data_IF_769936266120
#
_entry.id   IF_769936266120
#
_cell.length_a   1.000
_cell.length_b   1.000
_cell.length_c   1.000
_cell.angle_alpha   90.00
_cell.angle_beta   90.00
_cell.angle_gamma   90.00
#
_symmetry.space_group_name_H-M   'P 1'
#
loop_
_entity.id
_entity.type
_entity.pdbx_description
1 polymer ?
#
# COMPACT_ATOMS: atom_id res chain seq x y z
N UNK A 1 -19.67 7.14 36.45
CA UNK A 1 -18.85 6.93 36.12
C UNK A 1 -18.73 5.45 35.42
N UNK A 2 -19.36 4.68 34.57
CA UNK A 2 -19.46 3.45 34.34
C UNK A 2 -19.63 3.38 32.57
N UNK A 3 -20.13 4.60 32.11
CA UNK A 3 -20.07 5.02 30.80
C UNK A 3 -18.80 4.86 30.22
N UNK A 4 -17.66 5.56 30.96
CA UNK A 4 -16.43 5.98 30.11
C UNK A 4 -15.41 4.76 29.64
N UNK A 5 -15.99 3.24 30.19
CA UNK A 5 -15.49 2.11 30.27
C UNK A 5 -15.73 1.54 29.21
N UNK A 6 -16.61 1.73 28.53
CA UNK A 6 -17.26 1.21 27.32
C UNK A 6 -16.92 1.98 25.90
N UNK A 7 -16.71 3.32 26.00
CA UNK A 7 -15.74 4.08 25.24
C UNK A 7 -14.78 3.81 24.69
N UNK A 8 -13.95 3.39 26.45
CA UNK A 8 -12.87 3.07 25.79
C UNK A 8 -12.43 1.45 25.55
N UNK A 9 -13.46 0.78 25.44
CA UNK A 9 -13.62 -0.46 25.18
C UNK A 9 -13.31 -0.18 23.78
N UNK A 10 -14.43 0.79 23.24
CA UNK A 10 -15.23 0.84 21.31
C UNK A 10 -13.49 1.19 20.61
N UNK A 11 -12.97 2.53 21.48
CA UNK A 11 -11.61 2.76 20.89
C UNK A 11 -10.53 1.50 20.82
N UNK A 12 -10.71 0.86 21.87
CA UNK A 12 -9.90 0.09 21.72
C UNK A 12 -9.78 -1.56 19.97
N UNK A 13 -11.27 -1.51 20.41
CA UNK A 13 -11.64 -2.52 19.23
C UNK A 13 -11.34 -1.97 17.78
N UNK A 14 -11.95 -0.42 17.54
CA UNK A 14 -11.22 0.36 16.33
C UNK A 14 -9.76 0.67 16.07
N UNK A 15 -9.13 0.58 16.84
CA UNK A 15 -8.05 0.58 16.84
C UNK A 15 -7.18 -0.80 16.00
N UNK A 16 -7.42 -1.83 15.90
CA UNK A 16 -7.23 -2.98 15.68
C UNK A 16 -7.20 -3.47 14.17
N UNK A 17 -7.82 -2.43 12.89
CA UNK A 17 -8.18 -2.79 12.18
C UNK A 17 -6.99 -2.26 11.21
N UNK A 18 -6.34 -1.73 11.30
CA UNK A 18 -4.80 -1.37 10.79
C UNK A 18 -4.19 -2.98 10.53
N UNK A 19 -4.47 -3.94 10.17
CA UNK A 19 -3.56 -4.91 9.75
C UNK A 19 -3.12 -4.79 8.28
N UNK A 20 -1.96 -4.15 8.32
CA UNK A 20 -1.31 -4.19 6.91
C UNK A 20 -0.55 -5.62 7.02
N UNK A 21 -0.93 -6.51 5.93
CA UNK A 21 -0.02 -7.69 5.96
C UNK A 21 1.12 -7.56 5.34
N UNK A 22 2.00 -7.94 6.42
CA UNK A 22 3.36 -7.46 6.09
C UNK A 22 4.06 -8.63 5.40
N UNK A 23 4.74 -8.61 4.60
CA UNK A 23 5.76 -9.79 3.95
C UNK A 23 7.16 -9.75 4.08
N UNK A 24 7.85 -10.73 4.13
CA UNK A 24 9.86 -10.75 3.78
C UNK A 24 9.93 -11.43 2.90
N UNK A 25 10.67 -10.63 2.25
CA UNK A 25 10.87 -11.55 0.73
C UNK A 25 13.00 -11.49 0.98
N UNK A 26 13.05 -12.74 0.69
CA UNK A 26 14.82 -13.07 0.86
C UNK A 26 15.34 -14.18 -0.38
N UNK A 27 15.83 -12.95 -0.88
CA UNK A 27 16.57 -13.85 -2.28
C UNK A 27 18.25 -14.03 -1.64
N UNK A 28 18.40 -15.48 -1.93
CA UNK A 28 20.36 -15.83 -2.42
C UNK A 28 20.33 -16.57 -3.48
N UNK A 29 21.53 -15.77 -3.88
CA UNK A 29 22.19 -15.92 -5.73
C UNK A 29 23.26 -16.91 -5.16
N UNK A 30 23.56 -17.88 -5.39
CA UNK A 30 24.29 -18.67 -5.32
C UNK A 30 25.19 -19.07 -5.97
N UNK A 31 26.76 -19.46 -5.77
CA UNK A 31 28.04 -19.18 -6.97
C UNK A 31 27.82 -20.18 -8.49
N UNK A 32 26.85 -20.64 -8.90
CA UNK A 32 25.94 -21.48 -9.82
C UNK A 32 25.39 -20.70 -10.54
N UNK A 33 25.18 -19.30 -9.98
CA UNK A 33 23.55 -18.53 -10.37
C UNK A 33 22.38 -19.00 -10.54
N UNK A 34 22.01 -20.00 -9.89
CA UNK A 34 20.97 -20.30 -9.15
C UNK A 34 20.41 -19.21 -8.05
N UNK A 35 19.21 -18.95 -7.77
CA UNK A 35 18.65 -18.27 -6.72
C UNK A 35 17.53 -18.66 -6.36
N UNK A 36 18.14 -18.88 -5.18
CA UNK A 36 16.54 -19.20 -3.43
C UNK A 36 16.02 -18.35 -2.80
N UNK A 37 14.65 -18.78 -3.28
CA UNK A 37 13.57 -16.98 -2.76
C UNK A 37 12.89 -18.06 -1.82
N UNK A 38 12.55 -17.23 -0.49
CA UNK A 38 11.87 -17.24 0.52
C UNK A 38 11.20 -15.97 1.02
N UNK A 39 10.04 -16.47 0.91
CA UNK A 39 9.14 -15.51 1.50
C UNK A 39 7.89 -16.02 2.85
N UNK A 40 8.06 -15.01 3.66
CA UNK A 40 7.51 -15.54 4.78
C UNK A 40 6.40 -14.00 5.10
N UNK A 41 5.46 -15.16 5.63
CA UNK A 41 3.73 -13.93 5.79
C UNK A 41 3.55 -14.90 7.50
N UNK A 42 2.09 -14.20 7.42
CA UNK A 42 1.00 -14.39 8.89
C UNK A 42 0.05 -15.52 8.09
N UNK A 43 0.37 -16.85 8.35
CA UNK A 43 -1.20 -17.44 7.57
C UNK A 43 -2.04 -17.56 9.09
N UNK A 44 -3.18 -17.93 8.56
CA UNK A 44 -4.39 -18.05 9.86
C UNK A 44 -4.29 -19.40 9.89
N UNK A 45 -5.24 -20.17 10.95
CA UNK A 45 -5.51 -21.18 11.19
C UNK A 45 -5.35 -22.28 10.44
N UNK A 46 -6.68 -21.71 9.36
CA UNK A 46 -7.14 -22.48 7.85
C UNK A 46 -6.01 -22.60 6.97
N UNK A 47 -4.95 -21.61 6.83
CA UNK A 47 -4.07 -21.98 6.01
C UNK A 47 -2.53 -22.99 6.97
N UNK A 48 -2.56 -23.30 7.48
CA UNK A 48 -1.93 -23.76 8.14
C UNK A 48 -2.16 -24.97 8.27
N UNK A 49 -3.34 -25.07 8.50
CA UNK A 49 -3.81 -26.76 8.94
C UNK A 49 -4.11 -27.19 7.01
N UNK A 50 -3.50 -26.37 5.87
CA UNK A 50 -3.60 -27.07 4.83
C UNK A 50 -4.38 -26.58 3.89
N UNK A 51 -5.22 -25.35 3.89
CA UNK A 51 -6.61 -25.00 3.38
C UNK A 51 -5.84 -23.74 2.36
N UNK A 52 -5.42 -23.88 1.08
CA UNK A 52 -4.91 -23.34 0.34
C UNK A 52 -6.15 -22.09 -0.39
N UNK A 53 -7.56 -21.94 0.08
CA UNK A 53 -8.11 -20.67 -0.08
C UNK A 53 -7.86 -19.58 0.67
N UNK A 54 -7.40 -19.91 1.95
CA UNK A 54 -6.53 -18.75 2.97
C UNK A 54 -5.15 -18.59 2.40
N UNK A 55 -4.71 -18.43 1.40
CA UNK A 55 -3.48 -18.10 0.86
C UNK A 55 -3.20 -16.88 1.18
N UNK A 56 -2.26 -16.38 2.26
CA UNK A 56 -1.53 -15.29 3.02
C UNK A 56 -1.09 -14.53 1.73
N UNK A 57 0.03 -15.19 0.94
CA UNK A 57 0.69 -14.99 0.16
C UNK A 57 -0.08 -13.87 -1.37
N UNK A 58 0.68 -12.82 -1.72
CA UNK A 58 -0.01 -12.60 -2.81
C UNK A 58 0.14 -12.55 -4.34
N UNK A 59 0.57 -14.08 -4.46
CA UNK A 59 1.08 -14.90 -5.25
C UNK A 59 0.10 -15.91 -5.02
N UNK A 60 0.58 -16.98 -6.72
CA UNK A 60 -0.08 -18.14 -6.10
C UNK A 60 0.91 -18.89 -5.78
N UNK A 61 0.15 -20.32 -4.72
CA UNK A 61 1.46 -21.08 -4.43
C UNK A 61 1.13 -22.38 -5.31
N UNK A 62 1.98 -22.48 -6.47
CA UNK A 62 1.76 -23.60 -6.95
C UNK A 62 2.96 -24.78 -6.67
N UNK A 63 2.68 -25.89 -7.22
CA UNK A 63 3.89 -27.56 -6.96
C UNK A 63 5.32 -26.62 -6.79
N UNK A 64 5.75 -25.97 -7.74
CA UNK A 64 7.33 -25.49 -7.18
C UNK A 64 7.41 -24.98 -6.28
N UNK A 65 6.49 -24.42 -5.54
CA UNK A 65 6.92 -24.15 -4.01
C UNK A 65 6.70 -24.60 -2.93
N UNK A 66 7.53 -24.48 -2.29
CA UNK A 66 7.80 -25.92 -0.70
C UNK A 66 7.09 -24.88 0.29
N UNK A 67 6.12 -25.28 1.14
CA UNK A 67 5.62 -24.43 2.65
C UNK A 67 6.00 -25.09 3.48
N UNK A 68 6.35 -24.29 4.26
CA UNK A 68 6.89 -24.57 5.71
C UNK A 68 6.10 -24.21 7.04
N UNK A 69 5.49 -24.11 7.51
CA UNK A 69 5.15 -24.13 8.94
C UNK A 69 6.43 -23.62 10.13
N UNK A 70 6.24 -22.39 10.70
CA UNK A 70 7.67 -22.19 11.59
C UNK A 70 6.93 -22.45 12.67
N UNK A 71 7.34 -23.26 13.53
CA UNK A 71 7.45 -23.49 14.86
C UNK A 71 7.34 -22.79 16.15
N UNK A 72 8.01 -21.91 15.47
CA UNK A 72 8.01 -20.54 16.23
C UNK A 72 7.99 -19.34 15.38
N UNK A 73 6.70 -18.27 15.79
CA UNK A 73 6.54 -17.26 14.86
C UNK A 73 8.02 -16.56 14.95
N UNK A 74 8.57 -16.45 13.40
CA UNK A 74 9.87 -14.93 13.58
C UNK A 74 9.44 -13.96 13.63
N UNK A 75 10.47 -13.42 14.74
CA UNK A 75 10.39 -12.08 14.83
C UNK A 75 11.52 -11.48 13.53
N UNK A 76 10.66 -10.13 12.56
CA UNK A 76 11.34 -9.30 12.03
C UNK A 76 11.27 -8.27 12.16
N UNK A 77 12.08 -7.55 12.59
CA UNK A 77 12.87 -6.00 12.59
C UNK A 77 12.02 -5.39 11.19
N UNK A 78 11.10 -4.79 11.32
CA UNK A 78 10.90 -3.97 10.08
C UNK A 78 10.20 -2.67 10.93
N UNK A 79 11.06 -1.92 10.30
CA UNK A 79 10.55 -0.02 11.25
C UNK A 79 9.74 -0.49 12.96
N UNK A 80 10.44 -1.18 13.35
CA UNK A 80 10.08 -0.60 15.09
C UNK A 80 8.74 -2.00 15.41
N UNK A 81 7.85 -2.39 14.21
CA UNK A 81 6.99 -3.46 14.41
C UNK A 81 7.11 -4.91 14.70
N UNK A 82 6.91 -5.88 15.37
CA UNK A 82 7.34 -6.93 15.72
C UNK A 82 6.49 -7.82 14.82
N UNK A 83 6.17 -7.98 13.88
CA UNK A 83 5.41 -8.74 13.02
C UNK A 83 5.34 -10.56 13.44
N UNK A 84 5.15 -11.01 13.81
CA UNK A 84 5.09 -13.03 14.00
C UNK A 84 4.65 -13.37 12.73
N UNK A 85 5.59 -13.52 11.94
CA UNK A 85 5.74 -14.30 10.61
C UNK A 85 5.60 -15.59 11.18
N UNK A 86 4.48 -16.48 10.92
CA UNK A 86 4.74 -17.91 11.14
C UNK A 86 4.51 -19.38 9.97
N UNK A 87 4.74 -18.69 8.64
CA UNK A 87 4.61 -19.49 7.47
C UNK A 87 5.35 -19.06 6.56
N UNK A 88 6.33 -19.84 5.75
CA UNK A 88 7.32 -19.81 4.79
C UNK A 88 7.12 -20.61 3.76
N UNK A 89 7.25 -19.95 2.66
CA UNK A 89 7.55 -20.56 1.31
C UNK A 89 8.72 -20.11 0.64
N UNK A 90 9.19 -21.23 0.18
CA UNK A 90 10.53 -21.10 -0.68
C UNK A 90 10.82 -21.78 -2.18
N UNK A 91 11.50 -21.74 -2.81
CA UNK A 91 11.33 -22.11 -4.15
C UNK A 91 12.94 -21.70 -4.63
N UNK A 92 13.70 -22.51 -5.53
CA UNK A 92 14.96 -22.55 -6.49
C UNK A 92 14.54 -22.05 -7.67
N UNK A 93 15.31 -21.20 -8.38
CA UNK A 93 15.00 -21.04 -9.45
C UNK A 93 16.66 -21.23 -10.20
N UNK A 94 16.70 -21.66 -11.75
CA UNK A 94 17.67 -21.80 -12.44
C UNK A 94 18.76 -20.75 -12.42
N UNK A 95 17.98 -19.28 -12.91
CA UNK A 95 18.82 -18.14 -13.11
C UNK A 95 17.91 -17.41 -12.22
N UNK A 96 18.72 -15.92 -12.05
CA UNK A 96 18.41 -14.95 -11.37
C UNK A 96 17.47 -14.18 -12.80
N UNK A 97 16.12 -13.78 -12.35
CA UNK A 97 14.84 -13.75 -13.06
C UNK A 97 14.26 -14.32 -13.90
N UNK A 98 14.21 -15.54 -13.82
CA UNK A 98 13.47 -16.84 -14.64
C UNK A 98 12.23 -17.12 -13.62
N UNK A 99 12.25 -16.10 -12.66
CA UNK A 99 10.99 -16.15 -11.63
C UNK A 99 9.30 -15.31 -12.06
N UNK A 100 8.24 -15.87 -12.21
CA UNK A 100 7.36 -15.28 -13.13
C UNK A 100 6.94 -15.71 -12.01
N UNK A 101 5.92 -14.61 -10.57
CA UNK A 101 4.76 -14.94 -9.83
C UNK A 101 3.63 -15.13 -10.68
N UNK A 102 2.98 -16.18 -10.47
CA UNK A 102 1.63 -16.25 -11.42
C UNK A 102 0.51 -15.66 -10.19
N UNK A 103 0.03 -14.39 -10.80
CA UNK A 103 -1.42 -13.93 -10.50
C UNK A 103 -2.13 -14.65 -9.37
N UNK A 104 -2.89 -14.64 -8.78
CA UNK A 104 -4.22 -15.08 -7.78
C UNK A 104 -5.13 -15.15 -8.94
N UNK A 105 -5.64 -16.45 -9.12
CA UNK A 105 -6.45 -16.10 -10.25
C UNK A 105 -7.73 -14.75 -10.47
N UNK A 106 -7.34 -14.17 -11.70
CA UNK A 106 -8.08 -12.61 -12.00
C UNK A 106 -8.95 -11.75 -11.48
N UNK A 107 -7.98 -11.54 -10.33
CA UNK A 107 -7.71 -10.58 -9.46
C UNK A 107 -6.37 -9.77 -9.42
N UNK A 108 -6.83 -8.31 -10.70
CA UNK A 108 -5.98 -7.81 -10.87
C UNK A 108 -5.68 -7.13 -9.12
N UNK A 109 -4.27 -7.16 -9.00
CA UNK A 109 -4.71 -6.43 -7.76
C UNK A 109 -3.88 -5.10 -8.34
N UNK A 110 -5.08 -3.91 -7.67
CA UNK A 110 -4.64 -2.56 -8.71
C UNK A 110 -3.25 -1.56 -7.83
N UNK A 111 -2.57 -2.43 -7.33
CA UNK A 111 -1.22 -2.71 -6.83
C UNK A 111 -0.44 -3.60 -7.56
N UNK A 112 -0.11 -3.57 -8.81
CA UNK A 112 0.89 -4.22 -9.60
C UNK A 112 2.26 -4.91 -8.50
N UNK A 113 2.37 -6.40 -8.26
CA UNK A 113 3.59 -6.58 -7.20
C UNK A 113 4.12 -6.37 -8.27
N UNK A 114 5.17 -5.45 -8.28
CA UNK A 114 6.62 -4.29 -8.85
C UNK A 114 7.84 -5.71 -8.79
N UNK A 115 7.00 -6.71 -9.76
CA UNK A 115 7.97 -7.84 -9.97
C UNK A 115 9.28 -7.15 -10.65
N UNK A 116 10.28 -6.88 -9.38
CA UNK A 116 11.71 -6.19 -10.28
C UNK A 116 12.25 -6.98 -11.38
N UNK A 117 12.98 -6.56 -12.33
CA UNK A 117 13.63 -6.81 -13.24
C UNK A 117 15.35 -6.87 -12.95
N UNK A 118 15.31 -8.14 -12.30
CA UNK A 118 16.11 -8.76 -12.28
C UNK A 118 17.57 -9.04 -12.74
N UNK A 119 18.65 -8.82 -12.47
CA UNK A 119 20.23 -9.46 -13.16
C UNK A 119 21.19 -9.28 -12.20
N UNK A 120 21.84 -10.84 -12.88
CA UNK A 120 22.71 -10.91 -12.18
C UNK A 120 23.85 -10.82 -13.56
N UNK A 121 25.25 -10.43 -12.97
CA UNK A 121 26.31 -9.83 -13.74
C UNK A 121 27.56 -10.98 -13.05
N UNK A 122 27.92 -11.97 -13.71
CA UNK A 122 29.07 -12.66 -13.04
C UNK A 122 30.39 -12.00 -14.35
N UNK A 123 31.59 -11.94 -13.52
CA UNK A 123 32.29 -10.83 -13.48
C UNK A 123 33.85 -11.57 -12.95
N UNK A 124 34.79 -12.43 -13.88
CA UNK A 124 36.29 -13.01 -13.70
C UNK A 124 37.41 -11.83 -13.48
N UNK A 125 37.90 -11.32 -12.10
CA UNK A 125 38.77 -10.74 -12.45
C UNK A 125 39.79 -11.03 -11.41
N UNK A 126 41.45 -11.71 -11.99
CA UNK A 126 42.37 -12.24 -11.78
C UNK A 126 41.97 -13.91 -10.85
N UNK A 127 41.95 -13.76 -9.19
CA UNK A 127 41.70 -15.06 -8.90
C UNK A 127 40.11 -15.03 -8.01
N UNK A 128 39.79 -14.03 -8.48
CA UNK A 128 38.06 -13.83 -8.42
C UNK A 128 36.82 -13.88 -8.96
N UNK A 129 35.77 -14.39 -9.12
CA UNK A 129 34.69 -14.54 -9.36
C UNK A 129 34.00 -13.31 -8.56
N UNK A 130 33.46 -12.32 -9.35
CA UNK A 130 32.09 -11.44 -8.77
C UNK A 130 31.31 -11.36 -9.48
N UNK A 131 29.74 -11.36 -8.17
CA UNK A 131 28.77 -11.30 -8.77
C UNK A 131 27.97 -10.41 -8.40
N UNK A 132 27.40 -9.59 -9.04
CA UNK A 132 26.74 -8.29 -8.78
C UNK A 132 25.14 -8.49 -9.30
N UNK A 133 24.44 -8.39 -8.15
CA UNK A 133 23.18 -8.86 -8.88
C UNK A 133 22.17 -7.46 -8.40
N UNK A 134 21.66 -7.20 -9.67
CA UNK A 134 20.66 -5.95 -9.42
C UNK A 134 18.94 -6.17 -9.68
N UNK A 135 18.61 -5.46 -8.86
CA UNK A 135 16.63 -5.39 -9.22
C UNK A 135 16.17 -4.47 -9.09
N UNK A 136 16.12 -4.12 -10.23
CA UNK A 136 15.02 -2.34 -10.84
C UNK A 136 13.85 -3.05 -10.70
N UNK A 137 13.35 -1.98 -9.75
CA UNK A 137 11.69 -2.08 -9.51
C UNK A 137 11.56 -1.39 -10.66
N UNK A 138 9.91 -1.78 -10.71
CA UNK A 138 9.49 -0.58 -11.72
C UNK A 138 8.98 0.56 -11.14
N UNK A 139 8.91 1.80 -12.08
CA UNK A 139 8.17 2.95 -11.89
C UNK A 139 6.50 2.54 -10.64
N UNK A 140 5.88 3.08 -9.61
CA UNK A 140 4.68 2.83 -9.31
C UNK A 140 3.72 3.42 -10.73
N UNK A 141 2.56 3.01 -11.20
CA UNK A 141 1.94 3.36 -12.24
C UNK A 141 1.07 4.49 -11.28
N UNK A 142 1.75 5.81 -12.58
CA UNK A 142 1.16 7.31 -11.57
C UNK A 142 -0.19 7.33 -12.32
N UNK A 143 -1.43 6.58 -11.82
CA UNK A 143 -2.82 6.16 -12.26
C UNK A 143 -3.64 6.79 -11.36
N UNK A 144 -3.06 7.31 -10.30
CA UNK A 144 -3.81 8.15 -9.13
C UNK A 144 -4.69 9.45 -10.01
N UNK A 145 -5.60 9.87 -9.30
CA UNK A 145 -6.15 11.34 -9.67
C UNK A 145 -5.19 12.12 -9.73
N UNK A 146 -4.59 12.58 -8.98
CA UNK A 146 -3.25 13.43 -8.71
C UNK A 146 -2.01 13.32 -9.02
N UNK A 147 -1.16 13.56 -9.95
CA UNK A 147 -0.13 13.02 -10.13
C UNK A 147 1.15 13.78 -8.77
N UNK A 148 1.59 12.32 -8.70
CA UNK A 148 2.76 12.57 -7.59
C UNK A 148 3.96 13.37 -7.78
N UNK A 149 4.40 13.93 -8.92
CA UNK A 149 5.03 15.41 -9.36
C UNK A 149 5.03 16.32 -8.86
N UNK A 150 3.38 16.78 -9.16
CA UNK A 150 2.96 17.65 -8.13
C UNK A 150 3.37 18.38 -6.68
N UNK A 151 3.87 17.18 -5.62
CA UNK A 151 4.44 17.51 -4.62
C UNK A 151 5.93 16.74 -4.13
N UNK A 152 6.25 15.91 -4.90
CA UNK A 152 7.48 14.79 -4.91
C UNK A 152 8.22 15.26 -6.27
N UNK A 153 9.77 15.81 -5.68
CA UNK A 153 10.40 15.32 -7.36
C UNK A 153 10.63 14.01 -7.73
N UNK A 154 11.38 13.44 -8.59
CA UNK A 154 12.03 12.47 -8.82
C UNK A 154 13.20 11.94 -8.12
N UNK A 155 13.97 12.59 -7.24
CA UNK A 155 15.34 12.82 -6.44
C UNK A 155 14.48 12.31 -5.18
N UNK A 156 13.36 12.78 -4.54
CA UNK A 156 12.35 12.57 -3.53
C UNK A 156 11.54 11.88 -4.03
N UNK A 157 10.71 11.15 -4.48
CA UNK A 157 10.32 9.80 -4.98
C UNK A 157 11.35 8.42 -5.07
N UNK A 158 12.54 8.98 -5.26
CA UNK A 158 13.56 7.61 -5.42
C UNK A 158 13.75 7.36 -4.10
N UNK A 159 14.15 7.99 -3.47
CA UNK A 159 14.38 8.22 -1.93
C UNK A 159 13.24 7.87 -1.08
N UNK A 160 11.83 7.86 -0.93
CA UNK A 160 10.74 7.48 -0.32
C UNK A 160 10.78 6.18 -0.74
N UNK A 161 10.01 5.64 -2.29
CA UNK A 161 9.64 4.63 -2.92
C UNK A 161 10.92 3.04 -2.91
N UNK A 162 12.16 3.57 -3.10
CA UNK A 162 12.94 2.89 -3.74
C UNK A 162 14.48 3.03 -2.12
N UNK A 163 14.11 3.46 -1.05
CA UNK A 163 15.73 3.49 -0.31
C UNK A 163 16.78 4.21 -0.81
N UNK A 164 16.65 4.99 -1.53
CA UNK A 164 17.89 5.60 -2.82
C UNK A 164 18.76 6.37 -1.52
N UNK A 165 19.49 5.84 -0.76
CA UNK A 165 20.52 6.42 -0.01
C UNK A 165 21.15 7.35 -0.48
N UNK A 166 21.93 7.26 -2.19
CA UNK A 166 22.96 7.98 -2.46
C UNK A 166 22.59 9.89 -2.02
N UNK A 167 21.65 9.88 -2.62
CA UNK A 167 21.38 11.25 -2.66
C UNK A 167 21.01 12.08 -0.82
N UNK A 168 21.22 10.85 0.44
CA UNK A 168 21.64 11.62 1.61
C UNK A 168 23.05 11.75 2.09
N UNK A 169 23.55 10.92 0.97
CA UNK A 169 25.18 11.11 1.61
C UNK A 169 25.74 12.48 1.33
N UNK A 170 26.74 12.29 2.49
CA UNK A 170 27.03 13.78 3.48
C UNK A 170 26.28 14.30 4.01
N UNK A 171 25.14 13.96 4.49
CA UNK A 171 24.00 14.86 5.26
C UNK A 171 24.79 14.35 6.52
N UNK A 172 24.55 15.23 7.44
CA UNK A 172 24.20 14.53 9.31
C UNK A 172 23.68 13.79 9.64
N UNK A 173 22.77 12.99 10.62
CA UNK A 173 22.54 12.28 10.84
C UNK A 173 20.79 13.48 10.98
N UNK A 174 21.40 14.47 11.42
CA UNK A 174 20.30 15.50 11.67
C UNK A 174 19.18 16.41 10.53
N UNK A 175 20.50 16.30 9.59
CA UNK A 175 19.61 17.28 8.22
C UNK A 175 18.84 15.74 7.59
N UNK A 176 19.55 14.12 7.92
CA UNK A 176 18.96 13.20 6.72
C UNK A 176 17.94 13.01 7.50
N UNK A 177 17.70 13.13 9.06
CA UNK A 177 16.44 12.54 9.86
C UNK A 177 14.92 14.47 8.97
N UNK A 178 15.69 15.32 9.12
CA UNK A 178 14.47 16.77 8.72
C UNK A 178 14.48 16.66 6.97
N UNK A 179 15.23 16.17 6.36
CA UNK A 179 15.22 15.50 4.57
C UNK A 179 13.84 14.69 4.35
N UNK A 180 14.34 13.47 5.29
CA UNK A 180 13.16 12.32 5.01
C UNK A 180 11.69 12.91 5.78
N UNK A 181 11.80 13.39 6.81
CA UNK A 181 10.51 14.11 7.47
C UNK A 181 9.55 15.19 6.10
N UNK A 182 10.49 15.77 5.60
CA UNK A 182 9.61 16.88 4.40
C UNK A 182 9.55 15.73 3.61
N UNK A 183 10.12 14.67 3.23
CA UNK A 183 9.56 14.20 2.17
C UNK A 183 8.17 13.16 2.39
N UNK A 184 8.21 12.75 4.04
CA UNK A 184 7.18 11.97 4.30
C UNK A 184 6.03 13.14 4.14
N UNK A 185 5.97 14.51 4.64
CA UNK A 185 4.96 14.94 4.27
C UNK A 185 4.60 15.10 3.36
N UNK A 186 5.35 15.75 2.30
CA UNK A 186 5.09 15.29 0.70
C UNK A 186 4.40 14.41 0.49
N UNK A 187 4.86 13.37 0.22
CA UNK A 187 4.23 12.35 0.39
C UNK A 187 2.56 12.46 1.02
N UNK A 188 2.11 12.71 2.40
CA UNK A 188 1.09 12.22 2.76
C UNK A 188 0.30 13.94 2.33
N UNK A 189 0.49 14.53 2.29
CA UNK A 189 -0.49 15.47 1.49
C UNK A 189 -0.65 15.25 0.16
N UNK A 190 0.19 14.51 -0.80
CA UNK A 190 0.09 14.00 -2.12
C UNK A 190 -1.34 13.05 -1.75
N UNK A 191 -1.51 12.05 -0.89
CA UNK A 191 -2.05 10.73 -0.51
C UNK A 191 -3.18 11.34 -0.28
N UNK A 192 -3.79 12.03 0.89
CA UNK A 192 -4.72 12.69 1.34
C UNK A 192 -5.32 13.30 0.20
N UNK A 193 -4.25 14.27 -1.06
CA UNK A 193 -5.14 15.01 -2.06
C UNK A 193 -5.79 13.87 -2.61
N UNK A 194 -4.82 12.81 -2.46
CA UNK A 194 -5.60 11.57 -3.77
C UNK A 194 -6.57 10.95 -3.54
N UNK A 195 -6.34 10.13 -2.13
CA UNK A 195 -8.07 9.78 -1.84
C UNK A 195 -9.34 10.93 -1.54
N UNK A 196 -9.19 12.01 -1.34
CA UNK A 196 -10.40 12.97 -1.51
C UNK A 196 -10.70 13.36 -2.89
N UNK A 197 -9.96 13.44 -3.79
CA UNK A 197 -9.90 13.53 -5.04
C UNK A 197 -10.62 12.14 -5.84
N UNK A 198 -10.40 11.05 -5.31
CA UNK A 198 -10.49 9.49 -5.39
C UNK A 198 -12.51 9.75 -5.05
N UNK A 199 -12.42 10.09 -3.85
CA UNK A 199 -13.63 10.03 -3.27
C UNK A 199 -15.17 11.20 -4.06
N UNK A 200 -14.27 12.13 -4.22
CA UNK A 200 -15.10 12.80 -5.43
C UNK A 200 -15.75 12.54 -6.80
N UNK A 201 -14.54 11.52 -7.09
CA UNK A 201 -14.96 10.61 -8.63
C UNK A 201 -16.30 9.92 -7.95
N UNK A 202 -15.64 9.32 -7.06
CA UNK A 202 -16.91 7.87 -6.97
C UNK A 202 -18.26 8.31 -6.44
N UNK A 203 -18.33 9.90 -5.80
CA UNK A 203 -19.56 10.58 -5.62
C UNK A 203 -20.02 11.10 -6.92
N UNK A 204 -19.12 11.67 -7.66
CA UNK A 204 -19.93 12.10 -8.96
C UNK A 204 -20.08 10.73 -9.76
N UNK A 205 -19.78 9.36 -9.91
CA UNK A 205 -20.64 8.65 -10.43
C UNK A 205 -21.82 8.55 -10.24
N UNK A 206 -21.91 8.46 -8.84
CA UNK A 206 -23.45 7.60 -8.03
C UNK A 206 -24.24 8.71 -8.55
N UNK A 207 -23.90 9.96 -8.49
CA UNK A 207 -25.04 11.33 -8.87
C UNK A 207 -25.50 11.38 -10.36
N UNK A 208 -24.50 11.28 -11.25
CA UNK A 208 -24.61 11.07 -12.43
C UNK A 208 -25.81 9.98 -13.09
N UNK A 209 -25.40 8.55 -12.28
CA UNK A 209 -26.44 7.43 -12.77
C UNK A 209 -27.68 7.64 -12.28
N UNK A 210 -27.86 8.04 -11.07
CA UNK A 210 -28.75 8.81 -10.48
C UNK A 210 -29.57 9.94 -10.97
N UNK A 211 -29.01 10.84 -12.04
CA UNK A 211 -29.27 11.62 -12.95
C UNK A 211 -29.78 13.11 -12.48
N UNK A 212 -29.19 13.24 -11.65
CA UNK A 212 -29.28 14.45 -10.53
C UNK A 212 -27.88 15.48 -10.99
N UNK A 213 -28.69 16.49 -11.79
CA UNK A 213 -27.22 17.25 -12.70
C UNK A 213 -27.48 18.26 -11.65
N UNK A 214 -28.16 18.85 -10.36
CA UNK A 214 -28.07 20.01 -10.06
C UNK A 214 -26.80 19.50 -9.01
N UNK A 215 -26.72 18.37 -8.32
CA UNK A 215 -25.70 18.22 -7.29
C UNK A 215 -24.25 17.84 -7.79
N UNK A 216 -24.23 17.36 -9.10
CA UNK A 216 -22.95 17.42 -10.15
C UNK A 216 -22.32 18.87 -10.41
N UNK A 217 -23.22 20.14 -10.12
CA UNK A 217 -22.98 20.89 -9.89
C UNK A 217 -21.95 21.60 -8.82
N UNK A 218 -23.25 21.31 -7.73
CA UNK A 218 -22.88 21.91 -6.58
C UNK A 218 -21.45 21.03 -5.99
N UNK A 219 -21.61 19.83 -6.49
CA UNK A 219 -20.29 18.51 -5.72
C UNK A 219 -18.89 19.75 -6.20
N UNK A 220 -18.68 20.14 -7.81
CA UNK A 220 -17.77 21.17 -8.43
C UNK A 220 -17.40 22.11 -7.48
N UNK A 221 -18.64 22.83 -7.36
CA UNK A 221 -18.36 24.35 -6.59
C UNK A 221 -18.23 24.36 -5.13
N UNK A 222 -18.09 22.78 -4.68
CA UNK A 222 -17.88 23.00 -2.98
C UNK A 222 -16.65 21.34 -3.03
N UNK A 223 -15.88 21.46 -4.16
CA UNK A 223 -14.68 20.21 -3.94
C UNK A 223 -13.82 21.11 -3.40
N UNK A 224 -13.33 22.12 -3.78
CA UNK A 224 -12.13 22.87 -2.93
C UNK A 224 -12.33 23.54 -2.30
N UNK A 225 -13.44 24.06 -1.84
CA UNK A 225 -13.82 24.22 -0.83
C UNK A 225 -14.22 23.41 0.42
N UNK A 226 -14.30 22.30 0.51
CA UNK A 226 -14.27 21.03 1.52
C UNK A 226 -13.05 21.03 1.65
N UNK A 227 -12.21 20.45 1.02
CA UNK A 227 -10.79 20.38 0.85
C UNK A 227 -10.33 20.92 1.32
N UNK A 228 -10.18 22.81 1.43
CA UNK A 228 -9.42 23.18 2.20
C UNK A 228 -9.74 23.56 3.07
N UNK A 229 -11.55 23.35 3.84
CA UNK A 229 -11.36 23.58 5.09
C UNK A 229 -10.98 22.26 5.90
N UNK A 230 -11.74 21.04 5.52
CA UNK A 230 -11.43 19.93 6.32
C UNK A 230 -9.88 18.81 6.31
N UNK A 231 -9.56 18.70 4.74
CA UNK A 231 -8.48 18.36 4.45
C UNK A 231 -6.97 18.83 4.69
N UNK A 232 -6.43 20.09 4.23
CA UNK A 232 -5.52 20.75 3.25
C UNK A 232 -4.12 21.28 4.88
N UNK A 233 -5.06 20.13 6.30
CA UNK A 233 -3.77 20.60 7.12
C UNK A 233 -3.76 19.57 7.99
N UNK A 234 -4.30 18.09 7.43
CA UNK A 234 -4.23 17.17 7.89
C UNK A 234 -2.75 15.97 8.04
N UNK A 235 -1.79 16.56 8.73
CA UNK A 235 -0.67 15.65 8.40
C UNK A 235 -0.33 13.51 8.94
N UNK A 236 -2.10 13.49 8.92
CA UNK A 236 -2.52 11.97 9.47
C UNK A 236 -3.18 11.81 8.14
N UNK A 237 -3.48 10.29 7.91
CA UNK A 237 -3.93 9.63 7.09
C UNK A 237 -5.30 9.28 7.59
N UNK A 238 -6.24 10.93 7.93
CA UNK A 238 -7.95 11.08 7.88
C UNK A 238 -8.33 10.81 6.93
N UNK A 239 -8.79 9.44 6.76
CA UNK A 239 -9.26 8.90 5.57
C UNK A 239 -9.99 9.66 3.87
N UNK A 240 -10.24 10.34 3.92
CA UNK A 240 -10.91 11.00 2.75
C UNK A 240 -12.02 10.09 2.09
N UNK A 241 -12.56 9.56 2.91
CA UNK A 241 -13.65 8.13 2.44
C UNK A 241 -14.76 9.05 1.82
N UNK A 242 -15.26 8.04 1.37
CA UNK A 242 -16.72 8.71 0.30
C UNK A 242 -17.57 8.96 1.52
N UNK A 243 -17.65 8.28 2.75
CA UNK A 243 -18.64 8.68 4.09
C UNK A 243 -18.17 9.87 4.45
N UNK A 244 -16.77 9.55 4.57
CA UNK A 244 -16.30 11.45 5.17
C UNK A 244 -16.69 12.52 4.26
N UNK A 245 -16.55 12.47 2.99
CA UNK A 245 -16.37 13.68 2.16
C UNK A 245 -17.58 13.84 1.77
N UNK A 246 -18.63 12.64 1.66
CA UNK A 246 -19.81 13.65 1.78
C UNK A 246 -20.41 14.65 3.27
N UNK A 247 -20.45 13.71 4.46
CA UNK A 247 -20.61 14.79 5.18
C UNK A 247 -20.32 15.84 5.46
N UNK A 248 -19.41 15.98 4.64
CA UNK A 248 -18.56 17.33 4.98
C UNK A 248 -18.49 18.24 3.38
N UNK A 249 -19.42 17.46 2.42
CA UNK A 249 -20.19 18.67 1.88
C UNK A 249 -21.76 18.59 2.02
N UNK A 250 -22.03 18.04 2.69
CA UNK A 250 -23.50 18.40 3.87
C UNK A 250 -23.57 19.31 4.54
N UNK A 251 -22.41 19.10 5.38
CA UNK A 251 -22.13 20.46 6.50
C UNK A 251 -21.58 21.71 5.41
N UNK A 252 -21.16 22.05 4.07
CA UNK A 252 -20.92 23.08 3.77
C UNK A 252 -21.88 23.32 3.02
N UNK A 253 -22.77 22.77 2.14
CA UNK A 253 -23.97 23.08 1.62
C UNK A 253 -25.41 23.10 2.16
N UNK A 254 -25.20 23.18 3.50
CA UNK A 254 -26.30 22.83 4.20
C UNK A 254 -27.76 21.84 4.17
N UNK A 255 -27.34 20.63 3.25
CA UNK A 255 -27.93 19.62 2.60
C UNK A 255 -28.12 18.23 3.55
N UNK A 256 -28.66 17.48 3.47
CA UNK A 256 -28.69 15.87 3.30
C UNK A 256 -28.63 14.83 2.42
N UNK A 257 -28.19 15.49 1.07
CA UNK A 257 -28.23 15.14 -0.07
C UNK A 257 -27.23 13.70 -0.16
N UNK A 258 -25.87 14.20 0.00
CA UNK A 258 -24.29 13.38 -0.24
C UNK A 258 -24.56 12.38 1.03
N UNK A 259 -24.83 12.66 2.37
CA UNK A 259 -24.62 11.92 2.86
C UNK A 259 -25.84 10.57 2.81
N UNK A 260 -27.23 11.11 2.49
CA UNK A 260 -28.12 10.15 1.89
C UNK A 260 -27.86 9.64 0.76
N UNK A 261 -27.15 10.12 -0.51
CA UNK A 261 -26.93 9.25 -1.68
C UNK A 261 -26.05 7.82 -0.89
N UNK A 262 -24.74 8.56 0.27
CA UNK A 262 -23.65 7.70 0.61
C UNK A 262 -24.86 6.49 1.34
N UNK A 263 -25.37 6.82 2.55
CA UNK A 263 -26.32 5.69 3.19
C UNK A 263 -27.23 4.68 1.71
N UNK A 264 -27.31 4.96 0.83
CA UNK A 264 -28.42 4.32 0.24
C UNK A 264 -27.16 3.60 -0.59
N UNK A 265 -26.19 3.47 -1.18
CA UNK A 265 -25.40 2.82 -1.84
C UNK A 265 -23.70 2.83 -1.13
N UNK A 266 -23.43 2.28 0.17
CA UNK A 266 -22.62 2.42 0.54
C UNK A 266 -21.96 1.28 0.47
N UNK A 267 -22.18 0.17 0.60
CA UNK A 267 -21.46 -0.94 -0.21
C UNK A 267 -20.96 -1.06 -1.72
N UNK A 268 -21.72 -0.42 -2.55
CA UNK A 268 -21.37 -0.33 -4.09
C UNK A 268 -20.56 1.15 -3.94
N UNK A 269 -20.63 2.27 -3.10
CA UNK A 269 -19.48 3.04 -2.85
C UNK A 269 -18.30 2.74 -2.57
N UNK A 270 -17.93 2.03 -1.32
CA UNK A 270 -16.98 1.47 -1.18
C UNK A 270 -16.20 0.47 -1.78
N UNK A 271 -16.94 -0.57 -1.96
CA UNK A 271 -16.04 -1.40 -3.40
C UNK A 271 -15.33 -0.48 -4.47
N UNK A 272 -16.29 0.59 -5.23
CA UNK A 272 -15.86 1.44 -5.91
C UNK A 272 -14.50 2.07 -5.51
N UNK A 273 -14.72 2.42 -4.33
CA UNK A 273 -13.74 2.96 -3.87
C UNK A 273 -12.52 2.44 -3.72
N UNK A 274 -12.26 1.43 -2.97
CA UNK A 274 -11.59 0.30 -2.78
C UNK A 274 -11.17 -0.16 -4.33
N UNK A 275 -11.09 -0.20 -5.28
CA UNK A 275 -10.83 -0.49 -6.77
C UNK A 275 -10.10 0.19 -7.54
N UNK A 276 -10.30 1.56 -7.25
CA UNK A 276 -9.69 2.64 -7.88
C UNK A 276 -7.98 2.79 -7.27
#
# INVERSE_FOLDING_TARGET
MRTYKWMAAIVLLLGMTSCGTYYRMVSQVNSDGNMHREVYAYGDSAFLAGDRNHNPFLFRIDSGWEVSNLDSAVKFNCWGDEDKLNVKVCRTYPTVGSDSFSTLDGKEYSLPLVVPVEKLRKSFRWFYTYYQYTATYGELPDKGPVPLENYMNKEEQRIWFRGDQEALIGLNGIEQNNRLDDIEAKFWKWYNRSQYELSCEVILHFITIKGDTAFVHQLADLKEPVYGKYFSGKDTGDDGSPEEVCNYLDELSQTKYFSSLYADNKKPMDDLFEEK
#
